data_IF_776816154841
#
_entry.id   IF_776816154841
#
_cell.length_a   1.000
_cell.length_b   1.000
_cell.length_c   1.000
_cell.angle_alpha   90.00
_cell.angle_beta   90.00
_cell.angle_gamma   90.00
#
_symmetry.space_group_name_H-M   'P 1'
#
loop_
_entity.id
_entity.type
_entity.pdbx_description
1 polymer ?
#
# COMPACT_ATOMS: atom_id res chain seq x y z
N UNK A 1 21.56 9.53 -14.46
CA UNK A 1 20.18 10.15 -14.22
C UNK A 1 19.77 9.71 -12.71
N UNK A 2 18.91 10.18 -12.02
CA UNK A 2 18.51 9.78 -11.22
C UNK A 2 16.86 8.89 -11.28
N UNK A 3 16.58 7.57 -10.92
CA UNK A 3 15.60 6.58 -11.16
C UNK A 3 14.73 7.58 -9.99
N UNK A 4 13.28 8.07 -10.42
CA UNK A 4 12.27 8.04 -9.41
C UNK A 4 11.79 6.78 -8.83
N UNK A 5 11.43 7.10 -7.28
CA UNK A 5 11.17 6.16 -6.45
C UNK A 5 10.07 5.72 -7.02
N UNK A 6 9.15 4.49 -6.33
CA UNK A 6 8.16 3.96 -7.21
C UNK A 6 6.91 4.31 -6.42
N UNK A 7 7.27 5.42 -5.41
CA UNK A 7 6.37 6.75 -4.82
C UNK A 7 5.88 7.51 -5.72
N UNK A 8 6.86 8.38 -6.68
CA UNK A 8 7.05 9.09 -7.33
C UNK A 8 6.25 8.52 -8.66
N UNK A 9 6.97 7.17 -8.92
CA UNK A 9 6.35 7.31 -10.41
C UNK A 9 4.62 6.07 -10.34
N UNK A 10 4.51 6.04 -9.48
CA UNK A 10 3.35 5.32 -9.02
C UNK A 10 3.44 3.87 -9.20
N UNK A 11 4.80 3.32 -9.43
CA UNK A 11 5.17 2.05 -9.79
C UNK A 11 5.26 1.15 -7.89
N UNK A 12 4.12 0.96 -7.13
CA UNK A 12 4.32 0.30 -5.69
C UNK A 12 4.90 -0.92 -5.94
N UNK A 13 5.54 -0.85 -4.99
CA UNK A 13 6.12 -2.24 -4.21
C UNK A 13 4.78 -2.71 -3.60
N UNK A 14 4.92 -4.05 -3.63
CA UNK A 14 3.71 -4.71 -2.53
C UNK A 14 3.83 -4.37 -1.52
N UNK A 15 4.48 -4.23 -0.57
CA UNK A 15 4.09 -3.51 0.47
C UNK A 15 3.45 -1.96 1.08
N UNK A 16 4.01 -1.19 -0.23
CA UNK A 16 3.55 -0.16 -0.25
C UNK A 16 1.46 -0.09 -0.64
N UNK A 17 2.07 -1.20 -1.21
CA UNK A 17 -0.02 -1.31 -2.17
C UNK A 17 -0.64 -2.33 -0.67
N UNK A 18 0.09 -2.90 -0.12
CA UNK A 18 -0.66 -3.93 0.82
C UNK A 18 -1.15 -2.57 2.02
N UNK A 19 -0.83 -1.10 2.55
CA UNK A 19 -0.26 -0.47 3.44
C UNK A 19 -1.57 0.35 3.31
N UNK A 20 -1.55 0.58 1.80
CA UNK A 20 -2.52 1.67 1.34
C UNK A 20 -4.09 1.17 0.82
N UNK A 21 -4.07 -0.53 0.70
CA UNK A 21 -5.71 -1.01 1.23
C UNK A 21 -6.00 -0.87 2.44
N UNK A 22 -5.13 -1.34 3.36
CA UNK A 22 -5.24 -1.25 5.05
C UNK A 22 -6.37 0.75 5.03
N UNK A 23 -5.63 1.24 4.44
CA UNK A 23 -5.79 3.04 4.50
C UNK A 23 -6.59 3.05 3.40
N UNK A 24 -7.83 2.36 2.80
CA UNK A 24 -8.89 2.97 2.59
C UNK A 24 -9.95 3.57 2.77
N UNK A 25 -9.93 2.67 4.77
CA UNK A 25 -10.67 3.44 5.73
C UNK A 25 -9.49 4.11 6.69
N UNK A 26 -10.12 5.01 6.86
CA UNK A 26 -9.27 5.35 8.33
C UNK A 26 -8.56 4.20 8.96
N UNK A 27 -7.07 4.57 9.78
CA UNK A 27 -6.99 3.89 10.79
C UNK A 27 -5.44 4.38 11.01
N UNK A 28 -5.02 4.10 12.32
CA UNK A 28 -4.06 4.20 13.44
C UNK A 28 -3.23 3.28 12.47
N UNK A 29 -1.98 3.97 12.91
CA UNK A 29 -0.72 3.11 11.57
C UNK A 29 -0.61 1.88 12.81
N UNK A 30 -0.77 1.97 13.74
CA UNK A 30 -0.56 0.21 14.26
C UNK A 30 -1.47 -0.72 14.06
N UNK A 31 -2.41 -0.07 13.87
CA UNK A 31 -3.60 -1.06 13.44
C UNK A 31 -3.67 -1.85 12.02
N UNK A 32 -3.17 -1.07 11.17
CA UNK A 32 -2.92 -1.10 9.65
C UNK A 32 -2.07 -2.49 9.73
N UNK A 33 -0.94 -3.09 10.96
CA UNK A 33 -0.72 -4.53 10.76
C UNK A 33 -1.08 -5.21 10.93
N UNK A 34 -1.73 -5.08 12.46
CA UNK A 34 -2.94 -6.02 13.04
C UNK A 34 -4.20 -6.19 11.64
N UNK A 35 -4.18 -5.59 10.90
CA UNK A 35 -5.29 -5.47 9.82
C UNK A 35 -4.88 -6.14 8.98
N UNK A 36 -3.74 -6.20 8.30
CA UNK A 36 -3.30 -6.98 7.26
C UNK A 36 -3.30 -8.30 7.53
N UNK A 37 -2.59 -8.57 8.72
CA UNK A 37 -2.94 -9.79 9.10
C UNK A 37 -3.90 -10.42 9.39
N UNK A 38 -4.60 -10.02 9.82
CA UNK A 38 -6.08 -10.66 10.12
C UNK A 38 -6.64 -10.83 8.12
N UNK A 39 -6.29 -10.42 7.34
CA UNK A 39 -7.04 -10.51 5.67
C UNK A 39 -6.31 -11.15 5.35
N UNK A 40 -5.34 -11.15 5.23
CA UNK A 40 -4.82 -12.34 4.63
C UNK A 40 -4.30 -13.55 4.94
N UNK A 41 -4.89 -13.62 6.48
CA UNK A 41 -4.84 -15.21 7.12
C UNK A 41 -3.69 -15.22 7.47
N UNK A 42 -2.52 -13.86 8.06
CA UNK A 42 -1.13 -14.23 8.53
C UNK A 42 -0.32 -14.37 7.32
N UNK A 43 -0.60 -14.26 5.86
CA UNK A 43 0.44 -14.52 4.70
C UNK A 43 1.22 -12.88 4.62
N UNK A 44 0.51 -12.10 5.27
CA UNK A 44 0.94 -10.73 5.38
C UNK A 44 1.30 -10.26 6.87
N UNK A 45 3.02 -10.47 7.06
CA UNK A 45 3.35 -9.82 8.73
C UNK A 45 3.97 -8.89 7.90
N UNK A 46 3.76 -7.35 8.17
CA UNK A 46 4.87 -6.51 8.45
C UNK A 46 5.04 -6.04 9.89
N UNK A 47 6.57 -5.77 9.52
CA UNK A 47 7.21 -5.45 11.10
C UNK A 47 7.13 -3.82 11.38
N UNK A 48 7.11 -3.48 12.56
CA UNK A 48 6.97 -1.88 12.65
C UNK A 48 7.53 -0.88 11.82
N UNK A 49 8.91 -1.38 11.82
CA UNK A 49 10.06 -0.46 10.59
C UNK A 49 9.50 -0.39 9.53
N UNK A 50 9.10 -1.75 8.70
CA UNK A 50 8.55 -1.49 7.56
C UNK A 50 7.31 -0.73 7.64
N UNK A 51 6.73 -0.75 8.26
CA UNK A 51 5.38 -0.28 8.15
C UNK A 51 5.69 1.45 8.07
N UNK A 52 6.43 2.26 9.20
CA UNK A 52 6.67 3.54 9.84
C UNK A 52 7.09 4.33 8.91
N UNK A 53 8.26 2.80 8.08
CA UNK A 53 9.16 3.39 6.84
C UNK A 53 8.47 3.81 5.44
N UNK A 54 7.38 2.92 5.18
CA UNK A 54 6.63 2.41 4.34
C UNK A 54 5.57 4.20 4.09
N UNK A 55 4.76 4.66 5.54
CA UNK A 55 3.73 5.72 6.03
C UNK A 55 4.59 6.49 5.51
N UNK A 56 6.04 6.84 6.04
CA UNK A 56 6.65 8.22 5.55
C UNK A 56 6.45 8.39 4.25
N UNK A 57 6.85 7.50 3.39
CA UNK A 57 6.91 7.67 2.11
C UNK A 57 5.73 7.95 1.04
N UNK A 58 4.81 7.14 1.95
CA UNK A 58 3.52 7.20 0.93
C UNK A 58 2.72 8.89 1.72
N UNK A 59 3.11 9.53 2.81
CA UNK A 59 3.29 10.32 3.11
C UNK A 59 3.58 11.75 2.46
N UNK A 60 4.64 11.51 2.13
CA UNK A 60 5.86 12.24 1.25
C UNK A 60 5.70 12.40 0.13
N UNK A 61 4.48 11.18 -0.61
CA UNK A 61 4.65 11.53 -2.29
C UNK A 61 2.77 11.87 -2.63
N UNK A 62 2.42 12.43 -1.00
CA UNK A 62 1.23 12.67 -1.16
C UNK A 62 0.04 11.68 -1.26
N UNK A 63 0.43 10.40 -1.11
CA UNK A 63 -0.91 9.56 -1.51
C UNK A 63 -1.77 8.69 0.10
N UNK A 64 -1.12 9.22 1.10
CA UNK A 64 -1.88 8.83 2.25
C UNK A 64 -1.96 10.93 2.97
N UNK A 65 -2.44 10.84 3.54
CA UNK A 65 -2.32 11.79 4.94
C UNK A 65 -2.92 11.69 5.95
N UNK A 66 -2.58 12.50 7.35
CA UNK A 66 -2.83 12.50 8.43
C UNK A 66 -4.38 12.82 8.48
N UNK A 67 -4.83 12.56 9.47
CA UNK A 67 -6.22 12.96 9.70
C UNK A 67 -6.50 13.62 10.74
N UNK A 68 -5.69 13.05 11.76
CA UNK A 68 -5.61 14.06 13.27
C UNK A 68 -4.97 12.41 13.86
N UNK A 69 -4.99 13.04 15.77
CA UNK A 69 -4.03 12.29 16.44
C UNK A 69 -2.73 13.03 16.45
N UNK A 70 -2.28 12.84 17.56
CA UNK A 70 -0.97 13.10 18.25
C UNK A 70 0.00 12.05 18.61
N UNK A 71 1.30 11.82 18.19
CA UNK A 71 2.23 10.53 17.96
C UNK A 71 1.72 9.39 17.67
N UNK A 72 1.68 8.47 18.67
CA UNK A 72 1.36 7.34 18.34
C UNK A 72 0.41 6.96 18.10
N UNK A 73 -0.71 7.84 18.04
CA UNK A 73 -2.22 7.91 17.57
C UNK A 73 -2.88 8.51 16.72
N UNK A 74 -1.51 8.50 15.36
CA UNK A 74 -1.70 9.43 14.60
C UNK A 74 -2.96 8.35 13.18
N UNK A 75 -3.81 9.02 12.89
CA UNK A 75 -4.53 8.37 11.82
C UNK A 75 -4.26 8.76 10.33
N UNK A 76 -4.40 7.95 10.01
CA UNK A 76 -3.93 7.62 7.96
C UNK A 76 -4.81 7.75 7.52
N UNK A 77 -5.27 8.14 5.97
CA UNK A 77 -6.04 7.70 5.03
C UNK A 77 -5.34 7.84 3.78
N UNK A 78 -5.93 6.80 2.76
CA UNK A 78 -6.04 7.45 1.80
C UNK A 78 -5.72 8.96 0.75
N UNK A 79 -5.48 9.27 0.26
CA UNK A 79 -5.73 10.48 -0.58
C UNK A 79 -6.64 10.21 -1.72
N UNK A 80 -6.94 11.13 -2.57
CA UNK A 80 -7.81 11.10 -3.65
C UNK A 80 -6.71 11.01 -5.01
N UNK A 81 -5.43 10.97 -4.58
CA UNK A 81 -4.08 11.10 -5.80
C UNK A 81 -4.00 9.86 -5.18
N UNK A 82 -3.73 9.52 -4.29
CA UNK A 82 -3.49 7.88 -3.57
C UNK A 82 -4.51 6.77 -3.95
N UNK A 83 -5.93 7.15 -4.04
CA UNK A 83 -6.45 5.97 -4.19
C UNK A 83 -6.40 5.87 -5.82
N UNK A 84 -6.06 6.89 -6.92
CA UNK A 84 -6.04 6.71 -8.04
C UNK A 84 -4.99 5.66 -8.33
N UNK A 85 -3.92 6.09 -7.93
CA UNK A 85 -2.46 4.96 -7.65
C UNK A 85 -2.46 3.98 -7.40
N UNK A 86 -3.49 3.19 -6.08
CA UNK A 86 -3.91 2.54 -6.09
C UNK A 86 -4.39 1.40 -7.29
N UNK A 87 -5.68 2.14 -7.34
CA UNK A 87 -6.48 1.27 -8.50
C UNK A 87 -5.92 0.91 -9.68
N UNK A 88 -4.70 2.19 -10.29
CA UNK A 88 -3.74 1.54 -11.19
C UNK A 88 -3.12 0.43 -11.10
N UNK A 89 -2.53 0.45 -9.64
CA UNK A 89 -1.52 -0.82 -9.34
C UNK A 89 -2.38 -2.08 -8.85
N UNK A 90 -3.57 -2.27 -8.58
CA UNK A 90 -4.36 -2.98 -8.58
C UNK A 90 -4.47 -3.68 -10.10
N UNK A 91 -4.67 -2.58 -11.02
CA UNK A 91 -5.47 -3.17 -12.24
C UNK A 91 -4.40 -3.66 -12.93
N UNK A 92 -3.12 -3.37 -12.91
CA UNK A 92 -2.11 -3.76 -13.43
C UNK A 92 -1.35 -5.14 -13.09
N UNK A 93 -1.73 -5.46 -11.76
CA UNK A 93 -1.15 -6.80 -10.55
C UNK A 93 -2.55 -7.70 -11.69
N UNK A 94 -3.40 -7.21 -11.96
CA UNK A 94 -4.89 -7.77 -12.58
C UNK A 94 -4.32 -8.83 -13.99
N UNK A 95 -3.97 -7.70 -14.52
CA UNK A 95 -3.32 -8.13 -15.73
C UNK A 95 -2.46 -8.89 -16.21
N UNK A 96 -1.45 -8.61 -14.91
CA UNK A 96 -0.21 -9.73 -14.88
C UNK A 96 -0.78 -11.28 -14.70
N UNK A 97 -1.63 -11.36 -13.51
CA UNK A 97 -2.32 -12.58 -13.38
C UNK A 97 -3.06 -13.46 -14.27
N UNK A 98 -4.23 -12.51 -15.15
CA UNK A 98 -4.55 -13.01 -16.03
C UNK A 98 -3.49 -13.61 -17.38
N UNK A 99 -2.31 -12.93 -17.70
CA UNK A 99 -1.32 -13.15 -18.63
C UNK A 99 -0.80 -14.42 -17.93
N UNK A 100 -0.53 -14.41 -16.73
CA UNK A 100 -0.16 -16.00 -15.71
C UNK A 100 -0.77 -16.95 -15.53
N UNK A 101 -2.11 -16.87 -15.95
CA UNK A 101 -2.84 -18.04 -15.69
C UNK A 101 -3.28 -18.68 -17.23
N UNK A 102 -3.01 -17.73 -18.01
CA UNK A 102 -2.90 -18.21 -19.70
C UNK A 102 -1.80 -18.61 -20.37
N UNK A 103 -0.76 -17.90 -19.58
CA UNK A 103 0.40 -18.95 -20.09
C UNK A 103 1.24 -19.92 -19.07
N UNK A 104 0.39 -20.30 -17.99
CA UNK A 104 0.79 -21.92 -17.34
C UNK A 104 -0.40 -22.64 -17.68
N UNK A 105 -1.33 -21.96 -17.52
CA UNK A 105 -2.17 -23.09 -18.54
C UNK A 105 -2.19 -23.84 -20.20
N UNK A 106 -1.10 -23.66 -20.21
CA UNK A 106 -0.49 -24.14 -22.33
C UNK A 106 0.61 -24.43 -21.16
N UNK A 107 1.55 -24.44 -20.24
CA UNK A 107 2.43 -25.42 -20.03
C UNK A 107 2.37 -26.91 -20.13
#
# INVERSE_FOLDING_TARGET
MARRSGYESGELADAAVHVMLALVEPRHGYAVMQFLEEESEGAIALGPASLYTTLKKLSSAGLIHELSGEDSRRVYHVTAAGREVLIRNIERRRQLISMADHLLEDA
#
